data_IF_409962039475
#
_entry.id   IF_409962039475
#
_cell.length_a   1.000
_cell.length_b   1.000
_cell.length_c   1.000
_cell.angle_alpha   90.00
_cell.angle_beta   90.00
_cell.angle_gamma   90.00
#
_symmetry.space_group_name_H-M   'P 1'
#
loop_
_entity.id
_entity.type
_entity.pdbx_description
1 polymer ?
#
# COMPACT_ATOMS: atom_id res chain seq x y z
N UNK A 1 -5.51 9.61 -8.49
CA UNK A 1 -6.09 10.50 -7.23
C UNK A 1 -4.94 11.43 -7.20
N UNK A 2 -3.76 10.86 -6.90
CA UNK A 2 -2.45 11.62 -5.87
C UNK A 2 -2.38 13.26 -6.90
N UNK A 3 -2.42 13.16 -7.92
CA UNK A 3 -1.78 14.73 -8.91
C UNK A 3 -3.44 15.43 -8.47
N UNK A 4 -4.06 15.10 -8.52
CA UNK A 4 -6.13 15.63 -7.91
C UNK A 4 -5.69 15.93 -6.99
N UNK A 5 -5.21 15.80 -6.00
CA UNK A 5 -5.09 15.92 -4.31
C UNK A 5 -4.12 16.87 -3.97
N UNK A 6 -2.86 16.77 -4.75
CA UNK A 6 -1.83 17.76 -5.08
C UNK A 6 -2.36 18.98 -5.58
N UNK A 7 -2.75 19.09 -6.64
CA UNK A 7 -3.28 20.22 -7.38
C UNK A 7 -3.95 20.95 -6.60
N UNK A 8 -5.11 20.01 -5.78
CA UNK A 8 -6.14 20.85 -4.69
C UNK A 8 -5.50 21.49 -3.75
N UNK A 9 -4.96 20.87 -3.15
CA UNK A 9 -4.04 21.11 -1.85
C UNK A 9 -3.07 22.38 -2.20
N UNK A 10 -2.35 22.36 -3.63
CA UNK A 10 -1.70 23.95 -4.18
C UNK A 10 -2.53 25.05 -3.57
N UNK A 11 -3.83 24.81 -4.12
CA UNK A 11 -5.05 25.75 -4.88
C UNK A 11 -5.16 26.38 -3.28
N UNK A 12 -5.63 25.52 -2.33
CA UNK A 12 -5.84 26.18 -0.83
C UNK A 12 -5.00 27.15 -0.48
N UNK A 13 -3.73 26.32 -0.47
CA UNK A 13 -2.43 27.27 -0.08
C UNK A 13 -1.92 28.24 -0.63
N UNK A 14 -2.30 28.67 -2.10
CA UNK A 14 -1.63 29.61 -2.83
C UNK A 14 -2.97 31.01 -2.30
N UNK A 15 -4.31 30.57 -2.29
CA UNK A 15 -5.50 31.51 -1.64
C UNK A 15 -5.39 32.17 -0.20
N UNK A 16 -4.49 31.37 0.42
CA UNK A 16 -4.40 31.84 2.02
C UNK A 16 -5.30 31.96 2.80
N UNK A 17 -6.22 31.46 2.61
CA UNK A 17 -7.42 31.94 3.73
C UNK A 17 -8.49 30.50 3.19
N UNK A 18 -8.91 30.29 4.65
CA UNK A 18 -10.01 29.28 4.19
C UNK A 18 -11.09 29.74 5.60
N UNK A 19 -12.30 30.15 4.48
CA UNK A 19 -13.16 30.61 5.69
C UNK A 19 -14.24 29.46 5.43
N UNK A 20 -15.21 29.93 6.52
CA UNK A 20 -16.37 29.16 6.57
C UNK A 20 -16.53 28.12 5.28
N UNK A 21 -17.50 28.61 4.28
CA UNK A 21 -17.66 28.38 2.85
C UNK A 21 -16.62 27.13 2.50
N UNK A 22 -15.47 27.68 2.74
CA UNK A 22 -14.21 26.84 1.92
C UNK A 22 -14.16 25.29 2.74
N UNK A 23 -13.99 25.64 4.10
CA UNK A 23 -14.82 24.34 5.08
C UNK A 23 -15.39 23.36 4.60
N UNK A 24 -16.32 23.74 4.12
CA UNK A 24 -17.82 23.03 3.44
C UNK A 24 -17.03 22.43 2.25
N UNK A 25 -16.43 23.28 1.24
CA UNK A 25 -16.17 22.89 0.43
C UNK A 25 -15.15 21.56 0.48
N UNK A 26 -14.10 21.47 1.47
CA UNK A 26 -12.83 20.35 2.07
C UNK A 26 -13.86 19.49 2.15
N UNK A 27 -15.20 18.75 2.83
CA UNK A 27 -16.11 18.22 3.58
C UNK A 27 -16.22 17.39 1.91
N UNK A 28 -16.53 18.11 1.38
CA UNK A 28 -17.67 17.58 -0.33
C UNK A 28 -16.15 16.92 -0.72
N UNK A 29 -15.36 17.87 -0.88
CA UNK A 29 -14.42 17.06 -1.94
C UNK A 29 -13.90 15.87 -1.17
N UNK A 30 -13.32 15.48 0.11
CA UNK A 30 -13.29 14.53 0.61
C UNK A 30 -13.79 13.13 0.81
N UNK A 31 -15.46 13.77 0.69
CA UNK A 31 -16.53 12.58 0.30
C UNK A 31 -17.06 12.76 -1.12
N UNK A 32 -16.74 13.19 -2.04
CA UNK A 32 -16.56 12.77 -3.53
C UNK A 32 -15.16 11.87 -3.67
N UNK A 33 -14.09 12.67 -2.93
CA UNK A 33 -12.82 11.21 -3.21
C UNK A 33 -12.93 10.00 -2.76
N UNK A 34 -13.31 9.88 -1.38
CA UNK A 34 -13.61 8.88 -1.14
C UNK A 34 -12.62 8.34 -0.89
N UNK A 35 -11.38 8.49 -0.27
CA UNK A 35 -9.89 8.17 -0.25
C UNK A 35 -10.38 6.72 0.52
N UNK A 36 -9.66 5.64 0.29
CA UNK A 36 -9.49 4.33 0.80
C UNK A 36 -8.54 4.61 2.36
N UNK A 37 -8.66 3.54 3.38
CA UNK A 37 -8.08 3.93 4.82
C UNK A 37 -6.38 3.89 4.60
N UNK A 38 -6.07 3.33 3.50
CA UNK A 38 -4.27 3.03 3.63
C UNK A 38 -3.94 4.56 2.79
N UNK A 39 -5.00 5.48 2.11
CA UNK A 39 -4.71 6.66 1.62
C UNK A 39 -4.58 7.61 3.00
N UNK A 40 -5.39 7.65 3.79
CA UNK A 40 -5.08 8.92 5.14
C UNK A 40 -4.02 9.23 5.09
N UNK A 41 -2.58 8.46 5.77
CA UNK A 41 -1.72 8.50 6.11
C UNK A 41 -1.12 9.67 4.76
N UNK A 42 -1.03 9.63 3.82
CA UNK A 42 -0.73 9.80 2.38
C UNK A 42 -1.26 11.15 2.54
N UNK A 43 -2.75 11.30 2.40
CA UNK A 43 -3.76 12.48 2.37
C UNK A 43 -2.72 13.94 3.31
N UNK A 44 -2.73 13.42 4.97
CA UNK A 44 -2.07 13.90 5.78
C UNK A 44 -0.96 14.31 5.89
N UNK A 45 0.31 13.29 5.20
CA UNK A 45 1.53 13.89 4.57
C UNK A 45 1.99 14.95 3.68
N UNK A 46 1.49 14.51 2.48
CA UNK A 46 0.89 15.53 1.53
C UNK A 46 0.25 16.85 1.95
N UNK A 47 -0.25 16.87 2.92
CA UNK A 47 -1.05 18.46 3.15
C UNK A 47 0.21 18.86 4.14
N UNK A 48 0.84 18.51 5.22
CA UNK A 48 2.45 19.14 5.61
C UNK A 48 3.30 18.99 4.63
N UNK A 49 4.03 18.49 3.43
CA UNK A 49 4.77 18.37 2.89
C UNK A 49 4.42 19.57 1.81
N UNK A 50 3.25 19.71 1.13
CA UNK A 50 2.77 20.46 0.29
C UNK A 50 2.49 22.11 0.91
N UNK A 51 2.54 22.14 2.61
CA UNK A 51 2.08 23.36 3.29
C UNK A 51 3.84 24.02 3.78
N UNK A 52 4.98 23.04 3.46
CA UNK A 52 6.27 23.36 3.48
C UNK A 52 6.44 23.75 2.19
N UNK A 53 6.16 23.81 1.07
CA UNK A 53 6.48 24.34 0.14
C UNK A 53 5.97 26.04 -0.37
N UNK A 54 4.89 26.64 0.97
CA UNK A 54 4.26 28.13 1.01
C UNK A 54 4.55 28.57 2.14
N UNK A 55 5.65 28.23 2.87
CA UNK A 55 6.25 28.77 3.80
C UNK A 55 6.53 30.13 3.36
N UNK A 56 6.86 31.27 4.03
CA UNK A 56 7.38 32.29 3.54
C UNK A 56 8.77 32.52 3.89
N UNK A 57 9.59 32.23 2.98
CA UNK A 57 11.48 32.77 3.35
C UNK A 57 11.69 33.75 3.58
N UNK A 58 10.72 34.92 3.73
CA UNK A 58 11.07 36.51 4.42
C UNK A 58 10.51 36.46 5.71
N UNK A 59 10.20 35.51 6.28
CA UNK A 59 10.18 35.52 7.49
C UNK A 59 8.38 36.13 8.29
N UNK A 60 7.70 36.22 6.84
CA UNK A 60 6.21 36.52 7.28
C UNK A 60 5.48 35.91 8.24
N UNK A 61 4.76 36.51 9.17
CA UNK A 61 4.68 35.30 10.26
C UNK A 61 3.13 35.06 9.93
N UNK A 62 2.12 36.29 9.92
CA UNK A 62 0.96 35.84 9.41
C UNK A 62 0.67 35.29 7.88
N UNK A 63 1.49 35.44 7.31
CA UNK A 63 1.58 34.27 6.03
C UNK A 63 2.04 33.07 6.19
N UNK A 64 2.60 32.57 7.41
CA UNK A 64 2.60 31.03 7.76
C UNK A 64 1.98 30.65 9.00
N UNK A 65 1.42 31.85 9.61
CA UNK A 65 -0.15 31.15 10.42
C UNK A 65 -0.89 30.95 9.72
N UNK A 66 -1.50 31.52 8.06
CA UNK A 66 -2.41 31.27 7.21
C UNK A 66 -1.71 29.82 6.82
N UNK A 67 -1.01 29.49 6.36
CA UNK A 67 -0.51 27.91 5.80
C UNK A 67 -0.81 26.90 7.21
N UNK A 68 -0.48 26.86 8.60
CA UNK A 68 -1.03 26.51 9.82
C UNK A 68 -2.46 26.35 9.78
N UNK A 69 -3.05 27.35 9.73
CA UNK A 69 -4.79 27.35 9.58
C UNK A 69 -5.45 26.72 8.48
N UNK A 70 -4.53 26.49 6.80
CA UNK A 70 -4.81 26.08 5.86
C UNK A 70 -4.46 24.34 6.48
N UNK A 71 -3.81 23.64 6.84
CA UNK A 71 -3.19 22.62 7.43
C UNK A 71 -4.29 21.75 7.93
N UNK A 72 -4.92 22.80 9.14
CA UNK A 72 -5.88 22.41 10.18
C UNK A 72 -6.73 21.90 9.70
N UNK A 73 -7.49 22.96 8.79
CA UNK A 73 -8.76 22.56 7.69
C UNK A 73 -8.54 21.86 7.72
N UNK A 74 -7.07 20.99 6.52
CA UNK A 74 -7.47 20.12 5.96
C UNK A 74 -7.58 18.38 6.61
N UNK A 75 -6.83 18.62 7.58
CA UNK A 75 -6.95 17.64 8.59
C UNK A 75 -8.51 17.25 9.16
N UNK A 76 -8.67 18.37 10.12
CA UNK A 76 -10.24 18.51 10.14
C UNK A 76 -10.78 17.91 9.85
N UNK A 77 -11.58 18.40 8.14
CA UNK A 77 -12.16 17.49 7.10
C UNK A 77 -11.84 16.03 6.80
N UNK A 78 -10.44 15.75 6.93
CA UNK A 78 -10.30 14.49 6.77
C UNK A 78 -10.69 13.50 7.91
N UNK A 79 -10.27 14.10 9.44
CA UNK A 79 -10.59 13.42 10.23
C UNK A 79 -12.34 13.30 10.73
N UNK A 80 -12.93 14.23 9.99
CA UNK A 80 -14.81 14.32 9.92
C UNK A 80 -15.53 13.26 8.97
N UNK A 81 -14.56 13.18 7.81
CA UNK A 81 -15.08 12.71 6.60
C UNK A 81 -14.88 11.87 6.39
N UNK A 82 -13.30 10.69 7.13
CA UNK A 82 -12.99 9.67 6.62
C UNK A 82 -12.76 9.07 7.66
N UNK A 83 -13.09 9.61 8.76
CA UNK A 83 -12.31 8.76 10.13
C UNK A 83 -13.30 8.55 10.92
N UNK A 84 -13.39 7.78 11.64
CA UNK A 84 -14.49 7.52 13.17
C UNK A 84 -13.73 7.91 14.50
N UNK A 85 -13.99 8.53 15.73
CA UNK A 85 -13.65 8.00 16.82
C UNK A 85 -13.97 6.81 17.64
N UNK A 86 -12.27 6.76 18.03
CA UNK A 86 -12.27 5.43 18.52
C UNK A 86 -12.38 5.30 20.41
N UNK A 87 -12.73 6.56 20.98
CA UNK A 87 -12.39 6.88 21.84
C UNK A 87 -14.12 6.69 23.25
N UNK A 88 -14.11 6.61 23.71
CA UNK A 88 -15.47 6.48 24.97
C UNK A 88 -15.88 7.93 24.56
N UNK A 89 -17.68 7.61 24.56
CA UNK A 89 -18.40 8.92 24.53
C UNK A 89 -18.57 9.03 26.31
N UNK A 90 -18.29 10.47 26.77
CA UNK A 90 -18.00 11.09 28.25
C UNK A 90 -17.74 11.84 27.99
N UNK A 91 -17.70 12.46 29.36
CA UNK A 91 -16.89 14.02 29.79
C UNK A 91 -16.15 13.30 30.35
N UNK A 92 -14.85 12.79 30.12
CA UNK A 92 -13.81 12.63 30.62
C UNK A 92 -13.12 13.70 30.61
N UNK A 93 -12.33 14.12 32.01
CA UNK A 93 -11.25 15.47 31.93
C UNK A 93 -9.98 15.10 31.34
N UNK A 94 -10.39 16.28 30.63
CA UNK A 94 -9.50 16.87 29.50
C UNK A 94 -8.61 17.49 29.82
N UNK A 95 -7.40 17.70 30.05
CA UNK A 95 -6.65 18.46 30.77
C UNK A 95 -5.67 19.45 29.75
N UNK A 96 -6.37 20.53 28.97
CA UNK A 96 -6.36 20.94 28.08
C UNK A 96 -4.51 22.07 28.75
N UNK A 97 -4.20 22.28 29.80
CA UNK A 97 -2.93 22.76 29.86
C UNK A 97 -1.82 22.05 29.99
N UNK A 98 -1.90 20.96 30.56
CA UNK A 98 -1.51 19.96 30.41
C UNK A 98 -0.76 19.21 28.87
N UNK A 99 -1.79 19.62 27.88
CA UNK A 99 -1.57 18.82 26.74
C UNK A 99 -0.82 20.20 26.07
N UNK A 100 -0.85 21.32 26.40
CA UNK A 100 -0.19 22.68 25.42
C UNK A 100 0.68 22.57 26.21
N UNK A 101 1.24 22.35 27.62
CA UNK A 101 2.54 22.13 27.57
C UNK A 101 3.62 21.35 27.50
N UNK A 102 2.65 19.93 27.22
CA UNK A 102 3.32 18.95 26.72
C UNK A 102 3.95 18.83 25.18
N UNK A 103 2.62 19.70 24.24
CA UNK A 103 3.29 20.11 23.17
C UNK A 103 4.10 21.15 22.69
N UNK A 104 4.19 21.90 23.78
CA UNK A 104 4.89 23.16 23.62
C UNK A 104 6.57 22.49 24.17
N UNK A 105 6.63 21.56 24.87
CA UNK A 105 7.86 20.63 25.34
C UNK A 105 8.62 19.56 23.71
N UNK A 106 7.48 19.61 22.75
CA UNK A 106 7.91 18.87 21.93
C UNK A 106 8.18 19.59 20.83
N UNK A 107 7.74 20.73 20.62
CA UNK A 107 8.33 21.85 19.78
C UNK A 107 9.55 22.26 19.94
N UNK A 108 10.11 22.33 21.17
CA UNK A 108 10.95 23.18 21.77
C UNK A 108 12.09 22.64 21.07
N UNK A 109 12.85 21.67 20.47
CA UNK A 109 14.18 21.21 19.97
C UNK A 109 14.11 20.88 17.99
N UNK A 110 12.61 21.30 17.96
CA UNK A 110 12.48 20.87 16.54
C UNK A 110 12.66 20.29 15.72
N UNK A 111 12.81 18.83 16.51
CA UNK A 111 13.18 17.55 16.14
C UNK A 111 12.21 16.91 16.69
N UNK A 112 11.96 15.36 16.14
CA UNK A 112 11.06 14.34 16.98
C UNK A 112 11.91 12.86 16.83
N UNK A 113 12.71 12.74 17.66
CA UNK A 113 13.43 11.29 17.58
C UNK A 113 12.79 10.25 18.55
N UNK A 114 13.21 9.24 18.18
CA UNK A 114 12.76 7.72 18.66
C UNK A 114 12.19 7.66 20.49
N UNK A 115 12.92 8.22 20.50
CA UNK A 115 12.61 8.31 22.32
C UNK A 115 11.35 9.25 21.96
N UNK A 116 11.46 10.65 21.99
CA UNK A 116 10.37 11.20 21.83
C UNK A 116 9.15 10.74 20.98
N UNK A 117 9.00 9.80 20.16
CA UNK A 117 8.29 9.57 19.49
C UNK A 117 7.39 8.15 20.14
N UNK A 118 8.59 7.76 21.39
CA UNK A 118 8.04 6.44 21.82
C UNK A 118 7.02 7.17 23.24
N UNK A 119 7.75 8.91 23.70
CA UNK A 119 6.64 9.64 24.57
C UNK A 119 5.36 10.04 24.12
N UNK A 120 5.51 10.66 23.05
CA UNK A 120 4.13 10.62 22.31
C UNK A 120 3.20 9.64 22.30
N UNK A 121 3.55 8.65 22.43
CA UNK A 121 2.82 7.53 22.20
C UNK A 121 1.79 6.91 23.19
N UNK A 122 2.68 7.17 24.40
CA UNK A 122 2.93 6.88 25.91
C UNK A 122 1.98 8.32 26.74
N UNK A 123 2.24 9.37 25.68
CA UNK A 123 1.05 10.87 26.65
C UNK A 123 -0.10 10.18 25.94
N UNK A 124 -0.21 10.04 24.41
CA UNK A 124 -1.58 9.83 23.97
C UNK A 124 -2.72 8.60 24.73
N UNK A 125 -1.57 7.32 25.41
CA UNK A 125 -2.13 6.11 26.00
C UNK A 125 -2.80 6.21 26.92
N UNK A 126 -2.15 7.68 27.68
CA UNK A 126 -2.07 8.00 29.27
C UNK A 126 -3.36 9.01 28.99
N UNK A 127 -3.27 9.89 27.89
CA UNK A 127 -4.28 11.52 28.15
C UNK A 127 -5.13 11.25 27.08
N UNK A 128 -5.98 10.01 26.59
CA UNK A 128 -7.02 9.81 25.75
C UNK A 128 -8.17 10.72 26.27
N UNK A 129 -8.60 11.94 25.05
CA UNK A 129 -9.51 12.77 25.60
C UNK A 129 -10.42 12.48 24.97
N UNK A 130 -11.69 13.07 25.98
CA UNK A 130 -13.21 12.61 25.30
C UNK A 130 -13.45 13.15 23.91
N UNK A 131 -14.78 12.36 23.17
CA UNK A 131 -14.83 12.37 22.17
C UNK A 131 -15.05 14.33 21.85
N UNK A 132 -15.84 14.71 22.80
CA UNK A 132 -16.05 16.19 22.46
C UNK A 132 -14.76 17.15 22.45
N UNK A 133 -14.05 16.33 22.80
CA UNK A 133 -12.65 17.10 22.89
C UNK A 133 -11.25 17.01 21.93
N UNK A 134 -11.80 15.95 21.25
CA UNK A 134 -10.96 15.74 20.13
C UNK A 134 -10.32 16.70 19.18
N UNK A 135 -11.11 17.77 18.85
CA UNK A 135 -10.61 19.06 18.27
C UNK A 135 -10.10 19.99 18.94
N UNK A 136 -10.42 20.20 20.58
CA UNK A 136 -9.73 21.33 21.50
C UNK A 136 -8.24 20.46 21.39
N UNK A 137 -8.02 18.83 21.36
CA UNK A 137 -6.51 18.42 21.65
C UNK A 137 -5.90 18.82 20.51
N UNK A 138 -6.26 18.45 19.43
CA UNK A 138 -5.74 18.41 17.85
C UNK A 138 -5.62 20.54 17.98
N UNK A 139 -6.61 21.01 17.87
CA UNK A 139 -6.20 22.60 18.11
C UNK A 139 -5.34 23.09 18.88
N UNK A 140 -4.97 22.36 20.20
CA UNK A 140 -3.90 23.18 21.02
C UNK A 140 -2.24 22.66 20.30
N UNK A 141 -1.77 21.57 19.52
CA UNK A 141 -0.79 21.55 19.00
C UNK A 141 -0.86 22.46 18.05
N UNK A 142 -1.86 22.73 17.31
CA UNK A 142 -1.20 23.83 16.27
C UNK A 142 -1.63 25.30 16.54
N UNK A 143 -2.32 25.17 17.88
CA UNK A 143 -1.92 26.69 18.76
C UNK A 143 -0.71 27.10 19.30
N UNK A 144 -0.04 25.58 19.88
CA UNK A 144 1.48 26.11 20.30
C UNK A 144 2.62 25.88 19.27
N UNK A 145 2.51 25.45 18.03
CA UNK A 145 3.14 25.79 16.67
C UNK A 145 3.12 27.43 16.47
N UNK A 146 1.96 27.91 16.37
CA UNK A 146 1.48 29.14 15.68
C UNK A 146 2.60 29.97 16.80
N UNK A 147 2.52 29.81 18.13
CA UNK A 147 3.32 30.37 19.38
C UNK A 147 5.11 30.46 18.61
N UNK A 148 5.51 29.01 18.00
CA UNK A 148 6.69 28.90 17.95
C UNK A 148 7.21 29.29 16.74
N UNK A 149 6.27 29.68 15.64
CA UNK A 149 7.09 29.97 14.42
C UNK A 149 8.01 31.13 14.51
N UNK A 150 8.73 31.28 13.57
CA UNK A 150 9.67 31.97 13.87
C UNK A 150 10.04 32.74 12.51
N UNK A 151 11.09 33.53 12.26
CA UNK A 151 11.39 34.25 10.97
C UNK A 151 12.43 33.23 10.15
N UNK A 152 12.75 32.62 10.47
CA UNK A 152 13.78 31.27 9.65
C UNK A 152 12.85 30.18 9.55
N UNK A 153 12.97 30.14 8.23
CA UNK A 153 12.12 28.93 7.12
C UNK A 153 12.29 27.68 7.44
N UNK A 154 13.71 27.57 7.56
CA UNK A 154 14.30 26.21 8.05
C UNK A 154 13.70 25.67 9.21
N UNK A 155 13.45 26.43 10.54
CA UNK A 155 13.32 26.31 11.32
C UNK A 155 11.64 25.81 11.10
N UNK A 156 10.98 26.76 10.81
CA UNK A 156 9.64 26.61 10.20
C UNK A 156 8.86 25.13 9.69
N UNK A 157 10.06 24.44 8.40
CA UNK A 157 9.87 23.23 8.04
C UNK A 157 9.96 22.22 9.13
N UNK A 158 11.29 22.57 9.89
CA UNK A 158 11.29 21.78 10.79
C UNK A 158 9.91 21.12 11.76
N UNK A 159 9.36 22.12 12.13
CA UNK A 159 8.07 22.45 12.84
C UNK A 159 7.13 21.70 12.56
N UNK A 160 7.15 22.14 11.20
CA UNK A 160 5.68 21.28 10.79
C UNK A 160 6.02 19.96 10.33
N UNK A 161 7.16 19.52 10.27
CA UNK A 161 7.52 17.90 10.73
C UNK A 161 7.18 17.56 11.99
N UNK A 162 7.31 18.44 13.08
CA UNK A 162 6.86 17.61 14.56
C UNK A 162 5.55 17.83 14.60
N UNK A 163 4.81 18.80 14.17
CA UNK A 163 3.57 18.71 13.65
C UNK A 163 2.41 17.63 13.56
N UNK A 164 3.67 17.05 12.28
CA UNK A 164 2.77 16.01 11.72
C UNK A 164 2.97 14.78 12.36
N UNK A 165 3.94 14.78 13.28
CA UNK A 165 4.29 13.43 13.68
C UNK A 165 3.27 13.46 15.44
N UNK A 166 3.33 14.49 15.73
CA UNK A 166 1.82 14.78 16.73
C UNK A 166 0.57 14.27 16.57
N UNK A 167 0.19 14.98 15.35
CA UNK A 167 -0.89 14.20 14.85
C UNK A 167 -1.20 12.99 14.14
N UNK A 168 -0.35 12.59 13.75
CA UNK A 168 -0.07 11.17 13.45
C UNK A 168 -0.19 10.43 14.83
N UNK A 169 0.42 10.58 15.31
CA UNK A 169 0.36 10.00 16.87
C UNK A 169 -0.91 10.42 17.60
N UNK A 170 -1.61 10.91 17.52
CA UNK A 170 -2.81 11.64 17.66
C UNK A 170 -4.40 10.95 17.04
N UNK A 171 -4.00 10.68 15.52
CA UNK A 171 -5.63 9.99 14.92
C UNK A 171 -5.14 8.85 15.22
N UNK A 172 -3.51 7.78 15.17
CA UNK A 172 -4.07 6.73 15.76
C UNK A 172 -3.94 6.37 17.21
N UNK A 173 -3.94 7.10 18.32
CA UNK A 173 -4.61 7.02 19.38
C UNK A 173 -6.17 6.82 19.69
N UNK A 174 -6.93 7.84 18.55
CA UNK A 174 -8.09 8.63 19.21
C UNK A 174 -8.88 8.20 17.75
N UNK A 175 -8.61 7.72 16.71
CA UNK A 175 -9.30 7.64 15.66
C UNK A 175 -8.94 6.35 14.80
N UNK A 176 -10.20 5.39 14.10
CA UNK A 176 -10.09 4.51 13.09
C UNK A 176 -10.63 5.07 11.92
N UNK A 177 -9.85 4.48 10.68
CA UNK A 177 -10.42 4.89 9.28
C UNK A 177 -12.61 4.22 9.20
N UNK A 178 -12.78 5.36 8.55
CA UNK A 178 -14.52 4.73 8.17
C UNK A 178 -14.44 3.65 7.76
N UNK A 179 -15.15 2.58 7.18
CA UNK A 179 -15.06 1.57 6.52
C UNK A 179 -15.05 1.63 4.85
N UNK A 180 -14.44 1.53 4.03
CA UNK A 180 -14.26 1.91 2.65
C UNK A 180 -15.83 0.91 2.02
N UNK A 181 -16.03 1.83 1.00
CA UNK A 181 -17.29 1.22 0.40
C UNK A 181 -17.07 2.45 -1.04
N UNK A 182 -16.46 0.57 -1.80
CA UNK A 182 -16.54 1.31 -3.24
C UNK A 182 -17.71 1.94 -3.55
N UNK A 183 -17.82 3.36 -3.95
CA UNK A 183 -19.00 3.95 -4.25
C UNK A 183 -19.20 4.25 -6.08
N UNK A 184 -18.28 3.58 -6.85
CA UNK A 184 -18.20 3.58 -8.14
C UNK A 184 -19.09 2.57 -8.96
N UNK A 185 -20.05 2.19 -9.33
CA UNK A 185 -21.27 1.58 -10.08
C UNK A 185 -20.58 0.90 -11.81
N UNK A 186 -20.49 -0.30 -11.57
CA UNK A 186 -19.66 -0.78 -12.86
C UNK A 186 -20.90 -1.77 -13.74
N UNK A 187 -20.42 -1.80 -14.82
CA UNK A 187 -20.66 -2.83 -15.63
C UNK A 187 -19.92 -3.97 -15.21
N UNK A 188 -20.63 -5.55 -14.67
CA UNK A 188 -20.04 -6.37 -13.99
C UNK A 188 -20.28 -7.25 -15.06
N UNK A 189 -20.67 -7.47 -16.29
CA UNK A 189 -21.42 -8.70 -17.34
C UNK A 189 -20.21 -7.75 -18.28
N UNK A 190 -18.43 -8.43 -18.17
CA UNK A 190 -17.58 -8.07 -18.50
C UNK A 190 -16.66 -9.10 -18.95
N UNK A 191 -15.67 -9.66 -19.76
CA UNK A 191 -14.91 -10.44 -19.39
C UNK A 191 -14.02 -10.16 -18.65
N UNK A 192 -12.97 -11.77 -18.41
CA UNK A 192 -12.18 -11.69 -17.25
C UNK A 192 -10.80 -10.36 -17.50
N UNK A 193 -10.70 -10.31 -18.66
CA UNK A 193 -9.61 -9.16 -19.37
C UNK A 193 -9.95 -8.00 -18.54
N UNK A 194 -11.58 -7.85 -19.08
CA UNK A 194 -11.95 -6.13 -18.34
C UNK A 194 -12.02 -5.83 -16.95
N UNK A 195 -12.17 -7.44 -16.32
CA UNK A 195 -12.68 -6.98 -15.01
C UNK A 195 -10.79 -6.66 -14.31
N UNK A 196 -9.68 -7.36 -14.67
CA UNK A 196 -8.54 -7.39 -14.47
C UNK A 196 -8.33 -5.95 -14.87
N UNK A 197 -8.38 -5.63 -16.32
CA UNK A 197 -8.12 -3.90 -16.41
C UNK A 197 -8.73 -2.92 -15.57
N UNK A 198 -10.38 -3.36 -14.99
CA UNK A 198 -11.10 -2.42 -13.79
C UNK A 198 -10.02 -2.55 -12.12
N UNK A 199 -9.76 -3.36 -12.08
CA UNK A 199 -8.51 -3.81 -11.06
C UNK A 199 -7.48 -2.91 -11.08
N UNK A 200 -6.71 -3.13 -12.31
CA UNK A 200 -5.85 -1.97 -12.49
C UNK A 200 -5.55 -0.65 -12.09
N UNK A 201 -6.96 -0.11 -12.83
CA UNK A 201 -7.41 1.14 -12.95
C UNK A 201 -7.62 1.74 -11.20
N UNK A 202 -8.27 1.04 -10.50
CA UNK A 202 -8.54 1.38 -9.53
C UNK A 202 -7.65 0.96 -8.36
N UNK A 203 -6.59 0.38 -8.68
CA UNK A 203 -5.02 -0.18 -7.90
C UNK A 203 -4.45 1.63 -7.48
N UNK A 204 -4.95 2.28 -6.44
CA UNK A 204 -4.48 3.39 -6.23
C UNK A 204 -3.21 3.16 -5.05
N UNK A 205 -2.73 2.26 -4.85
CA UNK A 205 -1.52 1.66 -3.99
C UNK A 205 -0.08 1.24 -4.68
N UNK A 206 -0.82 0.99 -5.95
CA UNK A 206 0.28 0.80 -7.37
C UNK A 206 1.33 2.15 -7.00
N UNK A 207 3.01 1.58 -6.95
CA UNK A 207 4.29 2.40 -6.86
C UNK A 207 4.04 3.14 -8.79
N UNK A 208 4.45 4.20 -8.45
CA UNK A 208 4.58 5.39 -9.77
C UNK A 208 6.42 4.88 -10.36
N UNK A 209 6.35 4.28 -11.66
CA UNK A 209 8.01 4.08 -11.63
C UNK A 209 8.60 5.51 -11.90
N UNK A 210 10.03 5.72 -11.29
CA UNK A 210 10.59 6.90 -11.24
C UNK A 210 10.12 8.15 -9.94
N UNK A 211 8.77 7.67 -9.60
CA UNK A 211 8.82 8.74 -8.31
C UNK A 211 8.86 7.64 -6.75
N UNK A 212 7.64 6.56 -6.79
CA UNK A 212 7.95 5.93 -6.11
C UNK A 212 8.92 4.96 -5.61
N UNK A 213 9.31 4.23 -6.69
CA UNK A 213 10.67 3.44 -7.22
C UNK A 213 11.54 3.41 -8.31
N UNK A 214 12.61 2.77 -8.60
CA UNK A 214 13.47 3.05 -9.61
C UNK A 214 14.07 1.67 -10.15
N UNK A 215 14.15 1.62 -11.06
CA UNK A 215 14.68 -0.18 -11.45
C UNK A 215 15.82 0.22 -12.64
N UNK A 216 17.05 -0.63 -12.69
CA UNK A 216 18.02 -0.54 -13.76
C UNK A 216 17.92 -1.74 -14.32
N UNK A 217 17.11 -1.91 -15.41
CA UNK A 217 16.73 -2.98 -16.54
C UNK A 217 17.80 -3.94 -16.82
N UNK A 218 18.95 -2.64 -17.42
CA UNK A 218 20.38 -3.52 -17.82
C UNK A 218 20.21 -4.40 -18.79
N UNK A 219 20.82 -5.31 -19.78
CA UNK A 219 21.06 -5.95 -20.62
C UNK A 219 20.16 -6.64 -21.18
N UNK A 220 19.78 -6.91 -21.92
CA UNK A 220 18.39 -7.65 -22.33
C UNK A 220 19.03 -9.44 -23.01
N UNK A 221 18.36 -10.70 -22.69
CA UNK A 221 19.59 -11.94 -22.81
C UNK A 221 17.80 -13.01 -23.47
N UNK A 222 18.72 -13.75 -23.80
CA UNK A 222 18.08 -14.91 -24.26
C UNK A 222 17.14 -15.95 -22.99
N UNK A 223 16.55 -16.74 -22.89
CA UNK A 223 16.05 -17.70 -21.56
C UNK A 223 17.06 -18.74 -21.37
N UNK A 224 17.72 -18.90 -22.54
CA UNK A 224 18.72 -20.31 -22.18
C UNK A 224 19.68 -19.56 -22.02
N UNK A 225 20.05 -18.48 -21.83
CA UNK A 225 21.59 -17.48 -21.47
C UNK A 225 21.88 -17.50 -19.95
N UNK A 226 23.20 -18.35 -19.51
CA UNK A 226 23.36 -18.33 -18.14
C UNK A 226 24.14 -17.42 -17.64
N UNK A 227 24.48 -16.73 -18.74
CA UNK A 227 25.98 -15.37 -18.36
C UNK A 227 25.21 -14.73 -17.80
N UNK A 228 25.70 -13.77 -16.67
CA UNK A 228 25.51 -12.77 -16.18
C UNK A 228 25.08 -11.75 -16.94
N UNK A 229 23.82 -11.00 -17.34
CA UNK A 229 24.23 -9.63 -18.16
C UNK A 229 23.43 -8.52 -17.24
N UNK A 230 23.39 -8.48 -16.04
CA UNK A 230 22.89 -7.57 -14.88
C UNK A 230 24.21 -7.74 -14.09
N UNK A 231 25.12 -6.66 -13.89
CA UNK A 231 26.22 -6.73 -13.14
C UNK A 231 25.65 -5.73 -11.85
N UNK A 232 24.77 -5.26 -11.83
CA UNK A 232 24.17 -4.47 -10.43
C UNK A 232 22.71 -5.03 -10.41
N UNK A 233 22.33 -4.63 -9.29
CA UNK A 233 20.98 -4.59 -8.53
C UNK A 233 20.20 -4.27 -9.25
N UNK A 234 18.62 -4.73 -9.88
CA UNK A 234 17.50 -4.43 -10.67
C UNK A 234 17.06 -3.37 -9.65
N UNK A 235 16.91 -3.08 -8.18
CA UNK A 235 16.16 -2.13 -7.54
C UNK A 235 16.98 -1.29 -7.07
N UNK A 236 16.92 -0.02 -8.05
CA UNK A 236 18.26 1.11 -7.09
C UNK A 236 17.61 1.83 -6.40
N UNK A 237 16.33 1.73 -6.51
CA UNK A 237 15.23 2.62 -5.24
C UNK A 237 14.16 2.13 -5.01
N UNK A 238 13.70 2.17 -3.91
CA UNK A 238 12.21 2.12 -3.41
C UNK A 238 12.56 2.91 -2.68
N UNK A 239 10.92 3.87 -2.43
CA UNK A 239 10.19 4.84 -1.51
C UNK A 239 9.72 4.00 -0.09
N UNK A 240 10.84 4.40 1.05
CA UNK A 240 10.23 3.46 2.31
C UNK A 240 8.65 3.79 2.76
N UNK A 241 8.28 5.08 2.38
CA UNK A 241 7.18 5.46 2.99
C UNK A 241 6.17 4.95 2.51
N UNK A 242 6.16 4.36 0.98
CA UNK A 242 5.27 3.74 0.62
C UNK A 242 5.18 2.84 0.58
N UNK A 243 5.97 1.58 1.31
CA UNK A 243 5.89 0.70 1.79
C UNK A 243 5.76 0.65 3.14
N UNK A 244 5.21 1.69 3.51
CA UNK A 244 4.61 2.18 5.52
C UNK A 244 3.18 2.08 5.01
N UNK A 245 2.90 2.05 4.00
CA UNK A 245 1.14 2.13 3.51
C UNK A 245 0.51 0.28 3.87
N UNK A 246 -0.68 0.38 4.79
CA UNK A 246 -1.26 -0.83 5.52
C UNK A 246 -0.84 -2.05 4.76
N UNK A 247 -1.45 -1.92 3.59
CA UNK A 247 -1.26 -2.91 2.88
C UNK A 247 -0.10 -3.48 2.75
N UNK A 248 1.02 -2.74 1.89
CA UNK A 248 2.41 -3.34 2.05
C UNK A 248 2.86 -3.70 3.27
N UNK A 249 3.17 -2.90 4.30
CA UNK A 249 3.43 -2.90 5.69
C UNK A 249 3.02 -4.93 6.17
N UNK A 250 1.45 -4.89 6.22
CA UNK A 250 0.93 -6.41 6.42
C UNK A 250 0.99 -7.19 5.43
N UNK A 251 1.65 -6.83 4.67
CA UNK A 251 2.11 -8.01 3.30
C UNK A 251 3.77 -8.43 3.84
N UNK A 252 4.29 -7.50 3.93
CA UNK A 252 5.95 -7.43 4.36
C UNK A 252 6.20 -8.59 5.77
N UNK A 253 4.90 -8.18 6.72
CA UNK A 253 5.04 -8.56 8.08
C UNK A 253 4.83 -10.45 7.49
N UNK A 254 4.14 -10.89 6.05
CA UNK A 254 3.68 -12.21 6.27
C UNK A 254 5.35 -12.70 5.83
N UNK A 255 5.35 -11.72 4.94
CA UNK A 255 6.47 -12.57 3.82
C UNK A 255 7.92 -12.76 4.63
N UNK A 256 7.77 -12.06 6.28
CA UNK A 256 9.48 -12.10 7.07
C UNK A 256 8.80 -13.60 7.99
N UNK A 257 7.93 -14.21 7.73
CA UNK A 257 7.43 -15.61 8.38
C UNK A 257 7.68 -16.84 7.84
N UNK A 258 8.56 -16.64 6.57
CA UNK A 258 8.15 -17.72 5.78
C UNK A 258 9.92 -18.17 5.82
N UNK A 259 10.18 -19.10 5.82
CA UNK A 259 11.85 -19.78 5.59
C UNK A 259 11.64 -20.77 4.38
N UNK A 260 12.62 -20.11 3.58
CA UNK A 260 12.94 -20.97 2.54
C UNK A 260 12.81 -22.23 2.53
N UNK A 261 13.43 -23.04 3.18
CA UNK A 261 13.69 -24.36 3.32
C UNK A 261 12.06 -25.16 4.00
N UNK A 262 11.37 -25.61 3.03
CA UNK A 262 10.42 -27.29 3.46
C UNK A 262 10.52 -27.98 3.92
N UNK A 263 9.43 -28.55 4.35
CA UNK A 263 9.35 -29.86 4.85
C UNK A 263 9.84 -30.40 6.61
N UNK A 264 9.23 -29.01 7.16
CA UNK A 264 8.85 -29.41 8.62
C UNK A 264 7.16 -28.85 8.80
N UNK A 265 6.32 -29.49 9.74
CA UNK A 265 5.21 -28.83 10.57
C UNK A 265 5.29 -27.64 10.73
N UNK A 266 4.64 -27.02 10.22
CA UNK A 266 4.69 -25.43 10.43
C UNK A 266 3.72 -25.01 11.23
N UNK A 267 4.09 -24.69 13.07
CA UNK A 267 2.60 -24.69 13.65
C UNK A 267 2.60 -22.94 13.56
N UNK A 268 1.23 -22.82 12.93
CA UNK A 268 1.01 -21.31 12.84
C UNK A 268 0.61 -20.91 14.35
N UNK A 269 1.17 -19.79 14.55
CA UNK A 269 1.17 -19.26 16.24
C UNK A 269 -0.12 -17.96 16.27
N UNK A 270 0.08 -17.79 17.12
CA UNK A 270 -1.33 -16.68 17.61
C UNK A 270 -0.96 -15.06 17.19
N UNK A 271 0.64 -15.10 16.68
CA UNK A 271 1.00 -13.93 16.00
C UNK A 271 1.11 -14.07 14.66
N UNK A 272 1.44 -15.16 13.99
CA UNK A 272 1.12 -14.84 12.52
C UNK A 272 -0.65 -15.03 12.17
N UNK A 273 -1.73 -15.76 12.91
CA UNK A 273 -3.00 -15.58 12.51
C UNK A 273 -3.08 -13.80 12.66
N UNK A 274 -2.73 -13.11 13.75
CA UNK A 274 -3.04 -11.75 13.52
C UNK A 274 -2.47 -10.93 12.35
N UNK A 275 -1.22 -11.57 12.08
CA UNK A 275 -0.61 -11.07 10.86
C UNK A 275 -1.63 -11.38 9.21
N UNK A 276 -2.18 -12.35 9.44
CA UNK A 276 -2.65 -12.75 8.31
C UNK A 276 -4.44 -12.18 8.18
N UNK A 277 -4.77 -12.64 9.42
CA UNK A 277 -6.11 -11.28 9.42
C UNK A 277 -6.16 -9.96 9.16
N UNK A 278 -4.57 -9.11 9.96
CA UNK A 278 -4.87 -7.82 9.43
C UNK A 278 -4.65 -7.63 7.88
N UNK A 279 -3.93 -8.62 7.31
CA UNK A 279 -3.33 -8.43 5.85
C UNK A 279 -5.03 -8.36 5.19
N UNK A 280 -5.86 -9.95 5.66
CA UNK A 280 -7.35 -9.79 4.58
C UNK A 280 -7.66 -8.28 4.83
N UNK A 281 -8.07 -7.78 6.53
CA UNK A 281 -8.69 -6.29 6.51
C UNK A 281 -8.08 -5.49 6.17
N UNK A 282 -6.66 -5.12 5.42
CA UNK A 282 -6.33 -4.38 4.89
C UNK A 282 -6.66 -3.81 3.97
N UNK A 283 -6.51 -5.30 2.58
CA UNK A 283 -6.31 -5.75 1.31
C UNK A 283 -8.21 -5.35 1.30
N UNK A 284 -8.82 -6.09 1.79
CA UNK A 284 -10.80 -6.07 1.82
C UNK A 284 -11.30 -4.44 1.54
N UNK A 285 -10.72 -3.66 2.35
CA UNK A 285 -10.58 -2.01 2.39
C UNK A 285 -10.04 -1.21 1.33
N UNK A 286 -9.97 -1.86 -0.13
CA UNK A 286 -9.43 -1.32 -1.03
C UNK A 286 -10.02 -1.28 -1.92
N UNK A 287 -10.27 -0.55 -3.59
CA UNK A 287 -11.16 -0.53 -4.31
C UNK A 287 -10.60 -1.57 -5.18
N UNK A 288 -9.58 -2.47 -5.75
CA UNK A 288 -9.27 -3.71 -6.51
C UNK A 288 -10.34 -4.64 -6.01
N UNK A 289 -9.86 -5.11 -4.38
CA UNK A 289 -10.59 -6.16 -4.02
C UNK A 289 -12.19 -6.59 -3.67
N UNK A 290 -12.20 -4.94 -3.41
CA UNK A 290 -13.95 -4.41 -3.74
C UNK A 290 -14.74 -4.74 -5.22
N UNK A 291 -14.22 -4.24 -5.76
CA UNK A 291 -14.36 -4.60 -7.22
C UNK A 291 -13.73 -6.15 -7.69
N UNK A 292 -13.48 -6.72 -6.88
CA UNK A 292 -12.99 -8.57 -7.19
C UNK A 292 -14.26 -9.11 -6.59
N UNK A 293 -15.02 -8.33 -5.19
CA UNK A 293 -16.00 -9.28 -4.54
C UNK A 293 -17.03 -9.12 -5.40
N UNK A 294 -17.27 -8.22 -6.08
CA UNK A 294 -18.57 -7.49 -6.50
C UNK A 294 -18.59 -8.25 -8.16
N UNK A 295 -17.47 -8.53 -8.90
CA UNK A 295 -17.02 -9.06 -9.58
C UNK A 295 -17.63 -10.73 -9.84
N UNK A 296 -16.92 -11.29 -8.83
CA UNK A 296 -16.75 -12.81 -8.20
C UNK A 296 -18.78 -12.82 -8.24
N UNK A 297 -19.33 -12.28 -7.12
CA UNK A 297 -20.83 -11.96 -6.78
C UNK A 297 -21.52 -12.20 -7.92
N UNK A 298 -21.59 -11.66 -9.00
CA UNK A 298 -22.07 -11.37 -10.30
C UNK A 298 -21.55 -12.32 -11.24
N UNK A 299 -20.32 -13.14 -11.12
CA UNK A 299 -19.84 -13.94 -12.42
C UNK A 299 -19.66 -14.99 -11.92
N UNK A 300 -19.41 -15.63 -10.85
CA UNK A 300 -18.98 -16.40 -10.21
C UNK A 300 -19.67 -17.55 -9.85
N UNK A 301 -19.99 -18.91 -10.93
CA UNK A 301 -21.19 -19.55 -11.34
C UNK A 301 -21.04 -21.25 -10.37
N UNK A 302 -19.85 -21.08 -10.30
CA UNK A 302 -19.19 -22.68 -9.67
C UNK A 302 -18.88 -22.35 -7.84
N UNK A 303 -18.90 -21.50 -7.70
CA UNK A 303 -18.66 -21.30 -6.26
C UNK A 303 -19.68 -20.41 -5.28
N UNK A 304 -20.45 -20.62 -4.31
CA UNK A 304 -20.81 -19.79 -3.79
C UNK A 304 -20.12 -18.24 -3.42
N UNK A 305 -20.16 -17.18 -3.37
CA UNK A 305 -19.57 -16.38 -3.22
C UNK A 305 -20.27 -15.16 -2.25
N UNK A 306 -19.87 -15.32 -0.66
CA UNK A 306 -20.69 -14.64 0.40
C UNK A 306 -20.71 -13.06 -0.11
N UNK A 307 -21.81 -12.78 0.60
CA UNK A 307 -22.06 -11.13 -0.09
C UNK A 307 -22.01 -10.44 1.08
N UNK A 308 -21.50 -10.85 2.15
CA UNK A 308 -20.62 -10.22 3.31
C UNK A 308 -19.47 -10.04 3.45
N UNK A 309 -18.98 -8.98 3.56
CA UNK A 309 -17.46 -8.92 2.95
C UNK A 309 -16.62 -9.71 4.03
N UNK A 310 -17.17 -9.91 5.57
CA UNK A 310 -16.63 -10.68 6.60
C UNK A 310 -16.35 -12.19 6.09
N UNK A 311 -17.45 -12.46 5.52
CA UNK A 311 -17.66 -14.05 5.35
C UNK A 311 -16.92 -14.14 4.09
N UNK A 312 -16.43 -13.64 3.24
CA UNK A 312 -15.62 -12.89 1.96
C UNK A 312 -14.15 -13.40 2.76
N UNK A 313 -13.52 -12.67 3.99
CA UNK A 313 -12.74 -12.45 4.33
C UNK A 313 -12.22 -13.94 4.90
N UNK A 314 -12.95 -14.65 5.67
CA UNK A 314 -13.00 -16.15 5.89
C UNK A 314 -13.17 -17.44 4.54
N UNK A 315 -13.22 -17.17 3.22
CA UNK A 315 -13.12 -17.44 2.04
C UNK A 315 -11.71 -17.32 1.31
N UNK A 316 -11.33 -15.59 1.58
CA UNK A 316 -9.56 -15.82 0.99
C UNK A 316 -8.61 -16.02 2.29
N UNK A 317 -9.22 -16.46 3.64
CA UNK A 317 -7.88 -17.21 4.47
C UNK A 317 -8.45 -18.63 3.80
N UNK A 318 -9.44 -18.97 4.06
CA UNK A 318 -9.51 -20.35 3.58
C UNK A 318 -8.22 -20.95 2.24
N UNK A 319 -8.64 -19.68 1.20
CA UNK A 319 -8.04 -20.07 0.07
C UNK A 319 -6.51 -19.81 -0.11
N UNK A 320 -6.14 -18.74 0.16
CA UNK A 320 -4.88 -18.38 0.77
C UNK A 320 -3.96 -18.55 1.99
N UNK A 321 -4.17 -19.18 3.09
CA UNK A 321 -3.90 -19.05 4.54
C UNK A 321 -3.86 -20.66 4.94
N UNK A 322 -5.26 -21.28 4.84
CA UNK A 322 -5.06 -22.61 5.22
C UNK A 322 -4.12 -23.60 4.58
N UNK A 323 -3.51 -24.01 5.76
CA UNK A 323 -2.26 -25.10 4.83
C UNK A 323 -2.65 -26.61 5.26
N UNK A 324 -2.36 -26.95 3.70
CA UNK A 324 -2.38 -28.13 3.13
C UNK A 324 -1.45 -28.65 2.72
N UNK A 325 -1.48 -30.66 2.71
CA UNK A 325 -0.35 -31.30 2.53
C UNK A 325 0.02 -31.33 1.06
N UNK A 326 1.37 -31.33 1.26
CA UNK A 326 2.43 -31.49 -0.09
C UNK A 326 3.25 -32.78 -0.32
N UNK A 327 2.84 -34.09 -0.45
CA UNK A 327 2.96 -35.22 -0.56
C UNK A 327 3.08 -35.93 0.88
N UNK A 328 3.60 -35.96 1.85
CA UNK A 328 3.19 -36.26 3.10
C UNK A 328 2.52 -36.12 4.06
N UNK A 329 2.48 -36.73 5.15
CA UNK A 329 1.77 -37.13 6.48
C UNK A 329 1.06 -35.78 6.87
N UNK A 330 2.02 -34.52 6.63
CA UNK A 330 1.85 -33.02 7.81
C UNK A 330 1.30 -32.06 7.32
N UNK A 331 0.75 -31.07 7.64
CA UNK A 331 0.10 -30.36 6.39
C UNK A 331 1.51 -28.76 6.53
N UNK A 332 2.17 -28.22 4.98
CA UNK A 332 3.10 -28.02 5.50
C UNK A 332 3.41 -27.00 4.43
N UNK A 333 2.40 -26.28 3.99
CA UNK A 333 2.21 -25.17 2.89
C UNK A 333 0.70 -24.38 2.71
N UNK A 334 1.10 -23.33 2.75
CA UNK A 334 -0.33 -22.36 2.26
C UNK A 334 -0.08 -21.83 0.78
N UNK A 335 -1.48 -21.36 -0.03
CA UNK A 335 -1.80 -20.57 -1.20
C UNK A 335 -0.16 -19.22 -1.09
N UNK A 336 -1.00 -18.66 0.11
CA UNK A 336 0.37 -17.77 0.24
C UNK A 336 1.80 -17.71 -0.10
N UNK A 337 2.04 -18.64 0.52
CA UNK A 337 3.31 -18.96 0.31
C UNK A 337 4.11 -19.34 -1.15
N UNK A 338 3.44 -20.48 -1.82
CA UNK A 338 3.92 -20.74 -3.08
C UNK A 338 3.50 -19.35 -4.11
N UNK A 339 2.81 -18.48 -3.70
CA UNK A 339 2.56 -17.69 -4.80
C UNK A 339 3.52 -16.53 -4.51
N UNK A 340 3.52 -15.96 -2.83
CA UNK A 340 4.44 -14.62 -2.99
C UNK A 340 5.85 -15.37 -2.51
N UNK A 341 6.27 -16.16 -1.34
CA UNK A 341 7.21 -16.24 -0.82
C UNK A 341 8.28 -16.88 -1.85
N UNK A 342 7.65 -17.91 -2.40
CA UNK A 342 8.62 -18.69 -3.70
C UNK A 342 9.34 -20.20 -2.68
N UNK A 343 9.74 -21.37 -3.59
CA UNK A 343 10.92 -21.95 -2.62
C UNK A 343 11.37 -22.45 -3.62
N UNK A 344 12.80 -23.31 -2.56
CA UNK A 344 13.70 -24.04 -3.68
C UNK A 344 13.22 -25.74 -2.90
N UNK A 345 12.86 -26.15 -4.16
CA UNK A 345 12.96 -27.63 -4.35
C UNK A 345 13.28 -28.18 -5.79
N UNK A 346 14.48 -29.16 -5.30
CA UNK A 346 15.26 -30.31 -6.40
C UNK A 346 15.94 -29.02 -7.06
N UNK A 347 16.54 -28.36 -6.52
CA UNK A 347 17.68 -27.73 -7.10
C UNK A 347 17.01 -26.41 -7.97
N UNK A 348 15.33 -26.34 -8.21
CA UNK A 348 14.89 -24.91 -8.88
C UNK A 348 14.32 -24.35 -8.22
N UNK A 349 13.99 -23.03 -8.46
CA UNK A 349 13.07 -22.04 -8.01
C UNK A 349 11.63 -22.06 -8.45
N UNK A 350 10.80 -22.06 -7.82
CA UNK A 350 9.39 -22.52 -7.90
C UNK A 350 8.66 -21.17 -7.13
N UNK A 351 7.72 -20.68 -7.59
CA UNK A 351 7.13 -19.31 -7.26
C UNK A 351 8.01 -18.25 -7.43
N UNK A 352 7.98 -17.42 -6.28
CA UNK A 352 8.70 -15.97 -6.53
C UNK A 352 8.72 -15.14 -7.12
N UNK A 353 7.55 -14.72 -7.57
CA UNK A 353 7.34 -13.74 -8.59
C UNK A 353 6.96 -12.15 -8.38
N UNK A 354 6.50 -12.05 -6.69
CA UNK A 354 6.23 -11.02 -6.60
C UNK A 354 7.13 -9.61 -6.35
N UNK A 355 7.13 -8.52 -6.49
CA UNK A 355 8.24 -7.27 -6.68
C UNK A 355 8.64 -7.21 -5.45
N UNK A 356 7.78 -7.33 -4.54
CA UNK A 356 8.22 -6.53 -3.20
C UNK A 356 9.33 -7.65 -2.61
N UNK A 357 8.98 -9.19 -2.81
CA UNK A 357 9.42 -10.28 -2.49
C UNK A 357 10.83 -9.75 -3.06
N UNK A 358 11.40 -9.76 -5.06
CA UNK A 358 12.34 -9.51 -5.67
C UNK A 358 13.22 -8.64 -4.79
N UNK A 359 12.65 -7.20 -4.28
CA UNK A 359 13.01 -6.08 -3.47
C UNK A 359 13.91 -6.69 -2.63
N UNK A 360 12.92 -7.18 -1.59
CA UNK A 360 13.37 -7.78 -0.17
C UNK A 360 14.58 -8.67 -0.24
N UNK A 361 14.33 -9.87 -1.31
CA UNK A 361 15.66 -10.70 -1.26
C UNK A 361 16.92 -10.21 -1.93
N UNK A 362 16.75 -9.22 -3.03
CA UNK A 362 18.19 -8.51 -3.64
C UNK A 362 18.53 -7.56 -2.66
N UNK A 363 18.04 -7.07 -1.80
CA UNK A 363 18.15 -6.05 -0.74
C UNK A 363 19.26 -7.08 0.30
N UNK A 364 18.91 -8.17 0.63
CA UNK A 364 19.44 -9.25 1.40
C UNK A 364 20.61 -9.65 0.84
N UNK A 365 21.21 -9.72 -0.29
CA UNK A 365 21.93 -9.96 -1.30
C UNK A 365 21.60 -11.68 -1.48
N UNK A 366 20.27 -11.87 -1.06
CA UNK A 366 20.42 -13.30 -1.35
C UNK A 366 19.52 -13.62 -2.54
N UNK A 367 19.07 -12.55 -3.83
CA UNK A 367 18.99 -12.41 -4.87
C UNK A 367 19.46 -11.64 -5.52
N UNK A 368 20.13 -12.54 -6.76
CA UNK A 368 21.53 -12.17 -8.05
C UNK A 368 20.36 -12.35 -9.57
N UNK A 369 20.02 -10.52 -9.37
CA UNK A 369 19.47 -10.31 -11.04
C UNK A 369 20.22 -10.48 -12.02
N UNK A 370 20.00 -11.22 -13.15
CA UNK A 370 20.81 -11.58 -14.09
C UNK A 370 20.67 -11.30 -15.80
N UNK A 371 19.77 -10.10 -16.12
CA UNK A 371 19.01 -9.82 -17.01
C UNK A 371 17.63 -10.20 -17.40
N UNK A 372 16.73 -9.29 -18.32
CA UNK A 372 15.76 -9.34 -18.55
C UNK A 372 15.07 -10.45 -19.78
N UNK A 373 14.46 -10.52 -20.46
CA UNK A 373 13.94 -11.65 -21.28
C UNK A 373 12.97 -10.99 -21.85
N UNK A 374 12.68 -10.44 -23.16
CA UNK A 374 11.74 -10.39 -24.26
C UNK A 374 11.11 -10.94 -24.34
N UNK A 375 9.40 -11.33 -24.20
CA UNK A 375 8.10 -11.60 -24.87
C UNK A 375 8.31 -12.49 -25.67
N UNK A 376 8.19 -13.54 -26.16
CA UNK A 376 8.27 -14.76 -27.22
C UNK A 376 7.58 -14.44 -28.89
N UNK A 377 6.73 -13.15 -28.53
CA UNK A 377 5.79 -12.52 -29.51
C UNK A 377 5.99 -11.06 -29.90
N UNK A 378 5.94 -11.07 -31.38
CA UNK A 378 5.41 -9.54 -31.58
C UNK A 378 6.19 -8.16 -30.59
N UNK A 379 6.50 -8.45 -29.99
CA UNK A 379 7.09 -6.85 -28.97
C UNK A 379 7.63 -6.11 -29.84
N UNK A 380 6.89 -4.65 -30.20
CA UNK A 380 7.63 -3.99 -31.24
C UNK A 380 7.97 -2.93 -30.09
N UNK A 381 7.74 -3.09 -28.71
CA UNK A 381 7.95 -2.22 -27.58
C UNK A 381 9.55 -2.46 -27.31
N UNK A 382 10.14 -1.50 -26.80
CA UNK A 382 11.41 -1.31 -26.06
C UNK A 382 11.09 -2.18 -24.37
N UNK A 383 11.86 -2.49 -23.55
CA UNK A 383 11.58 -2.47 -22.25
C UNK A 383 12.46 -1.79 -21.53
N UNK A 384 12.10 -0.84 -20.75
CA UNK A 384 12.19 0.46 -20.22
C UNK A 384 12.07 0.22 -18.52
N UNK A 385 12.82 1.25 -17.78
CA UNK A 385 12.77 1.87 -16.81
C UNK A 385 11.41 1.96 -15.67
N UNK A 386 10.27 2.14 -16.69
CA UNK A 386 8.98 2.44 -15.90
C UNK A 386 8.09 1.66 -16.89
N UNK A 387 8.45 0.41 -17.24
CA UNK A 387 7.42 -1.00 -17.48
C UNK A 387 7.01 -1.46 -16.65
N UNK A 388 5.72 -2.04 -16.00
CA UNK A 388 5.06 -2.11 -14.59
C UNK A 388 4.93 -3.80 -14.82
N UNK A 389 5.74 -4.09 -16.26
CA UNK A 389 6.03 -5.92 -16.28
C UNK A 389 7.20 -6.29 -16.40
N UNK A 390 8.22 -7.17 -15.75
CA UNK A 390 9.30 -7.52 -16.60
C UNK A 390 9.42 -8.89 -16.19
N UNK A 391 9.64 -10.35 -17.58
CA UNK A 391 10.07 -11.23 -17.80
C UNK A 391 11.68 -11.06 -17.29
N UNK A 392 12.12 -11.66 -16.17
CA UNK A 392 13.53 -11.70 -15.59
C UNK A 392 14.00 -13.24 -15.69
N UNK A 393 15.47 -13.20 -15.53
CA UNK A 393 16.11 -14.14 -14.92
C UNK A 393 16.82 -13.53 -13.77
N UNK A 394 17.31 -14.88 -12.66
CA UNK A 394 17.97 -14.65 -11.34
C UNK A 394 18.34 -16.04 -10.88
N UNK A 395 19.29 -15.12 -9.73
CA UNK A 395 19.56 -16.51 -8.86
C UNK A 395 19.15 -16.21 -7.44
N UNK A 396 18.49 -17.35 -7.09
CA UNK A 396 18.19 -17.20 -5.42
C UNK A 396 18.74 -18.01 -4.62
N UNK A 397 19.33 -17.59 -3.59
CA UNK A 397 20.85 -18.85 -2.83
C UNK A 397 21.62 -19.74 -3.44
N UNK A 398 21.82 -18.83 -4.51
CA UNK A 398 22.78 -19.64 -5.73
C UNK A 398 21.64 -20.63 -6.52
N UNK A 399 20.49 -20.82 -6.40
CA UNK A 399 19.85 -21.69 -7.62
C UNK A 399 19.52 -20.72 -8.33
N UNK A 400 19.90 -20.96 -9.61
CA UNK A 400 19.11 -20.47 -11.02
C UNK A 400 17.39 -19.83 -10.97
N UNK A 401 16.44 -19.42 -11.77
CA UNK A 401 15.42 -19.43 -11.94
C UNK A 401 15.12 -19.02 -13.32
N UNK A 402 14.69 -20.10 -14.31
CA UNK A 402 15.07 -19.51 -15.63
C UNK A 402 14.33 -18.56 -16.09
N UNK A 403 13.27 -18.37 -15.87
CA UNK A 403 12.51 -17.18 -16.40
C UNK A 403 11.06 -17.00 -15.54
N UNK A 404 10.82 -15.79 -15.17
CA UNK A 404 9.78 -15.60 -14.11
C UNK A 404 9.17 -14.30 -14.78
N UNK A 405 7.58 -13.87 -15.13
CA UNK A 405 7.22 -12.92 -15.05
C UNK A 405 6.56 -12.66 -14.79
N UNK A 406 7.28 -10.96 -13.45
CA UNK A 406 6.66 -10.14 -12.43
C UNK A 406 5.69 -8.92 -12.99
N UNK A 407 4.87 -8.61 -11.98
CA UNK A 407 4.39 -6.96 -12.17
C UNK A 407 5.54 -6.45 -11.74
N UNK A 408 5.61 -5.24 -11.37
CA UNK A 408 6.39 -4.15 -11.02
C UNK A 408 5.48 -3.43 -10.56
N UNK A 409 5.77 -2.55 -9.16
CA UNK A 409 5.29 -1.83 -8.40
C UNK A 409 3.58 -2.09 -7.73
N UNK A 410 2.92 -3.00 -8.35
CA UNK A 410 1.63 -3.08 -8.48
C UNK A 410 1.39 -3.26 -6.78
N UNK A 411 -0.05 -2.80 -6.41
CA UNK A 411 -0.01 -3.59 -5.01
C UNK A 411 -0.37 -4.75 -5.14
N UNK A 412 0.20 -5.79 -3.35
CA UNK A 412 -0.60 -7.00 -3.10
C UNK A 412 -1.68 -7.07 -3.38
N UNK A 413 -2.71 -5.97 -3.22
CA UNK A 413 -4.20 -5.98 -3.33
C UNK A 413 -4.50 -6.38 -4.68
N UNK A 414 -4.27 -6.10 -5.46
CA UNK A 414 -4.08 -6.05 -6.99
C UNK A 414 -3.56 -7.43 -7.41
N UNK A 415 -2.90 -8.19 -6.88
CA UNK A 415 -2.26 -9.62 -7.43
C UNK A 415 -2.82 -10.34 -6.67
N UNK A 416 -3.48 -10.32 -5.37
CA UNK A 416 -4.43 -11.41 -5.12
C UNK A 416 -5.71 -11.23 -5.19
N UNK A 417 -6.27 -10.32 -5.76
CA UNK A 417 -7.68 -9.76 -6.51
C UNK A 417 -7.64 -10.47 -7.80
N UNK A 418 -6.55 -10.20 -8.70
CA UNK A 418 -6.37 -10.81 -9.87
C UNK A 418 -6.70 -12.41 -9.67
N UNK A 419 -5.74 -12.83 -8.92
CA UNK A 419 -5.32 -14.44 -8.75
C UNK A 419 -6.43 -15.01 -7.88
N UNK A 420 -7.22 -14.41 -6.85
CA UNK A 420 -8.61 -14.99 -6.30
C UNK A 420 -9.58 -15.24 -7.86
N UNK A 421 -9.27 -14.13 -8.53
CA UNK A 421 -10.64 -14.09 -9.55
C UNK A 421 -10.68 -15.16 -10.83
N UNK A 422 -9.16 -15.11 -10.90
CA UNK A 422 -8.88 -16.67 -12.06
C UNK A 422 -8.50 -18.31 -11.05
N UNK A 423 -8.47 -18.10 -10.03
CA UNK A 423 -8.85 -19.24 -9.03
C UNK A 423 -10.21 -19.99 -9.23
N UNK A 424 -11.22 -18.71 -8.75
CA UNK A 424 -12.57 -18.58 -8.76
C UNK A 424 -13.35 -19.04 -9.53
N UNK A 425 -12.67 -18.36 -10.80
CA UNK A 425 -14.06 -18.44 -12.34
C UNK A 425 -13.16 -18.77 -13.19
N UNK A 426 -11.79 -18.76 -13.44
CA UNK A 426 -10.78 -18.45 -14.54
C UNK A 426 -10.34 -20.02 -14.69
N UNK A 427 -10.00 -20.07 -15.51
CA UNK A 427 -9.18 -21.51 -16.00
C UNK A 427 -7.71 -21.82 -15.69
N UNK A 428 -6.84 -22.56 -15.99
CA UNK A 428 -5.41 -22.50 -15.38
C UNK A 428 -5.00 -21.50 -16.32
N UNK A 429 -5.16 -21.69 -18.10
CA UNK A 429 -4.58 -20.46 -18.13
C UNK A 429 -5.24 -19.66 -18.95
N UNK A 430 -5.59 -18.07 -18.37
CA UNK A 430 -6.51 -17.06 -18.23
C UNK A 430 -5.69 -16.06 -19.22
N UNK A 431 -6.18 -15.77 -20.53
CA UNK A 431 -5.58 -14.52 -21.39
C UNK A 431 -6.17 -13.39 -20.66
N UNK A 432 -5.39 -12.41 -20.56
CA UNK A 432 -5.51 -10.78 -20.37
C UNK A 432 -4.40 -9.64 -21.56
N UNK A 433 -5.33 -9.35 -22.01
CA UNK A 433 -4.38 -7.87 -22.26
C UNK A 433 -4.74 -6.45 -21.37
N UNK A 434 -3.69 -6.25 -20.65
CA UNK A 434 -3.55 -4.99 -19.80
C UNK A 434 -2.61 -4.00 -20.34
N UNK A 435 -3.59 -3.00 -20.50
CA UNK A 435 -2.88 -1.60 -20.45
C UNK A 435 -2.93 -1.16 -19.29
N UNK A 436 -1.66 -0.24 -19.15
CA UNK A 436 -0.80 -0.12 -17.93
C UNK A 436 -1.40 1.71 -18.06
N UNK A 437 -1.51 1.75 -19.03
CA UNK A 437 -1.92 3.19 -19.05
C UNK A 437 -0.41 4.47 -19.15
N UNK A 438 -0.05 3.73 -19.12
CA UNK A 438 1.36 4.33 -19.92
C UNK A 438 1.96 4.42 -21.21
N UNK A 439 1.23 3.84 -21.83
CA UNK A 439 1.26 3.92 -23.62
C UNK A 439 2.08 1.91 -23.64
N UNK A 440 2.13 1.25 -22.84
CA UNK A 440 2.52 0.04 -22.61
C UNK A 440 1.36 -0.90 -22.57
N UNK A 441 0.79 -1.87 -23.30
CA UNK A 441 -0.20 -2.41 -23.46
C UNK A 441 0.53 -4.17 -23.07
N UNK A 442 0.79 -4.95 -22.50
CA UNK A 442 0.68 -6.42 -22.44
C UNK A 442 -0.53 -7.40 -22.35
N UNK A 443 -0.17 -8.04 -23.42
CA UNK A 443 -0.76 -9.75 -23.07
C UNK A 443 0.18 -11.05 -22.12
N UNK A 444 -1.34 -10.88 -21.65
CA UNK A 444 -0.38 -12.07 -20.30
C UNK A 444 -1.52 -13.16 -20.33
N UNK A 445 -0.60 -14.39 -19.58
CA UNK A 445 -0.98 -15.75 -19.54
C UNK A 445 -0.66 -15.49 -17.93
N UNK A 446 -2.06 -15.34 -16.95
CA UNK A 446 -2.65 -15.60 -15.81
C UNK A 446 -2.66 -17.14 -15.31
N UNK A 447 -1.47 -17.72 -15.07
CA UNK A 447 -1.36 -19.04 -15.02
C UNK A 447 -1.94 -19.28 -12.84
N UNK A 448 -2.77 -20.23 -12.98
CA UNK A 448 -3.51 -20.13 -11.98
C UNK A 448 -3.36 -22.29 -11.53
N UNK A 449 -3.15 -22.51 -10.35
CA UNK A 449 -2.94 -23.85 -10.35
C UNK A 449 -3.57 -24.08 -8.81
N UNK A 450 -4.42 -24.94 -8.90
CA UNK A 450 -5.38 -25.21 -7.83
C UNK A 450 -4.62 -26.63 -7.02
N UNK A 451 -4.69 -26.65 -5.43
CA UNK A 451 -3.68 -27.35 -5.05
C UNK A 451 -5.00 -28.12 -3.91
N UNK A 452 -4.75 -29.15 -3.69
CA UNK A 452 -5.93 -30.13 -2.65
C UNK A 452 -7.37 -29.40 -2.54
N UNK A 453 -7.61 -29.76 -3.96
CA UNK A 453 -8.77 -28.93 -4.96
C UNK A 453 -9.55 -28.11 -4.41
N UNK A 454 -9.29 -27.11 -3.28
CA UNK A 454 -9.91 -25.95 -2.86
C UNK A 454 -8.89 -24.68 -2.58
N UNK A 455 -7.07 -24.86 -2.74
CA UNK A 455 -6.36 -23.94 -2.48
C UNK A 455 -6.06 -23.49 -3.28
N UNK A 456 -5.42 -22.36 -3.55
CA UNK A 456 -4.46 -21.69 -5.03
C UNK A 456 -3.33 -22.06 -4.16
N UNK A 457 -2.53 -22.93 -5.76
CA UNK A 457 -1.62 -23.78 -5.69
C UNK A 457 -0.20 -22.75 -5.80
N UNK A 458 -0.16 -22.23 -6.90
CA UNK A 458 1.10 -21.42 -7.52
C UNK A 458 -0.31 -20.98 -8.18
N UNK A 459 0.52 -19.52 -8.55
CA UNK A 459 -0.35 -18.07 -9.31
C UNK A 459 0.61 -17.20 -9.84
N UNK A 460 0.89 -16.65 -11.31
CA UNK A 460 1.67 -15.90 -11.90
C UNK A 460 1.79 -15.24 -13.31
N UNK A 461 1.97 -13.86 -13.44
CA UNK A 461 2.00 -14.20 -14.98
C UNK A 461 2.76 -14.16 -15.67
N UNK A 462 2.51 -14.47 -17.25
CA UNK A 462 3.28 -15.39 -18.35
C UNK A 462 3.06 -14.13 -19.28
N UNK A 463 3.89 -13.01 -19.59
CA UNK A 463 3.92 -12.29 -20.88
C UNK A 463 3.94 -12.56 -21.81
N UNK A 464 3.36 -12.85 -22.91
CA UNK A 464 3.66 -13.26 -24.19
C UNK A 464 3.63 -12.17 -25.20
N UNK A 465 3.29 -11.03 -24.98
CA UNK A 465 3.60 -9.68 -26.04
C UNK A 465 3.86 -8.63 -25.49
N UNK A 466 4.17 -7.36 -26.14
CA UNK A 466 3.81 -6.38 -25.36
C UNK A 466 4.38 -5.26 -26.26
N UNK A 467 3.52 -4.22 -26.87
CA UNK A 467 3.08 -3.06 -27.13
C UNK A 467 3.29 -1.92 -27.15
N UNK A 468 3.64 -0.97 -27.61
CA UNK A 468 3.85 0.50 -27.14
C UNK A 468 2.00 1.35 -27.51
#
# INVERSE_FOLDING_TARGET
>A
MDAQVETFYRQIYADRNVSPEEAGALVEYFTALNPPPDKLVWLRLTAFRLGCEFLSDEGDHDQNVAILRAITALIHSLETTCMVPKVPEGKAEYDAEKTEAFFKDVFSDLSVDHEEKAGLQAFFQANIPPQDSLVTMRNAAFKSAVDSLSADREANVALLRCINVVVHNFEMACFLPKEYHLKKTFNLDVGLSDAVQEMWNLDVNRLTPNADYTINVQEGKKPYWKGDHADEPLFTRVDRQALQRPTYRTFIALLDNYKSHTGQAEQVTSQERREMDAFLKAILQTAPMQYCHQYLLANCKHTDIPSDLGEFQKLLYKIWFEMYRRGGREKDSSGFEHVFVGEVKDGKVSGMHNWVQLYLEEKKGELDYRGYVVPKSRSQAETNSDDHLLSLQFAWNGVEKFVGTSFLGVSPEFEVAVYTTCFLMGEEENDITLDTGTGDVFDLKIRCYKMARDKIGTAFPEATAHYD
#
